data_IF_677501479400
#
_entry.id   IF_677501479400
#
_cell.length_a   1.000
_cell.length_b   1.000
_cell.length_c   1.000
_cell.angle_alpha   90.00
_cell.angle_beta   90.00
_cell.angle_gamma   90.00
#
_symmetry.space_group_name_H-M   'P 1'
#
loop_
_entity.id
_entity.type
_entity.pdbx_description
1 polymer ?
#
# COMPACT_ATOMS: atom_id res chain seq x y z
N UNK A 1 -36.28 14.93 15.30
CA UNK A 1 -34.56 14.76 15.28
C UNK A 1 -34.20 16.11 14.83
N UNK A 2 -33.68 16.81 16.14
CA UNK A 2 -33.69 18.73 16.42
C UNK A 2 -32.72 18.94 15.53
N UNK A 3 -33.09 20.39 14.91
CA UNK A 3 -31.84 20.83 13.94
C UNK A 3 -30.40 21.24 15.10
N UNK A 4 -31.02 21.13 16.23
CA UNK A 4 -29.14 21.28 17.01
C UNK A 4 -28.18 20.13 16.91
N UNK A 5 -28.95 19.00 16.73
CA UNK A 5 -28.15 18.11 16.39
C UNK A 5 -27.58 17.96 15.13
N UNK A 6 -28.03 18.78 13.87
CA UNK A 6 -27.95 18.82 12.23
C UNK A 6 -26.67 19.62 12.50
N UNK A 7 -26.82 21.35 13.23
CA UNK A 7 -25.88 22.20 13.03
C UNK A 7 -24.29 21.69 14.19
N UNK A 8 -24.72 20.69 14.75
CA UNK A 8 -23.96 20.25 15.89
C UNK A 8 -22.81 19.73 14.60
N UNK A 9 -23.44 18.42 14.05
CA UNK A 9 -22.85 17.40 12.87
C UNK A 9 -21.83 18.62 11.82
N UNK A 10 -23.06 19.37 11.26
CA UNK A 10 -21.99 20.27 10.27
C UNK A 10 -20.77 21.26 11.22
N UNK A 11 -20.69 21.71 12.14
CA UNK A 11 -19.77 22.27 12.94
C UNK A 11 -18.53 21.65 12.90
N UNK A 12 -18.71 19.93 13.58
CA UNK A 12 -17.91 19.21 13.96
C UNK A 12 -17.17 18.96 12.46
N UNK A 13 -17.73 18.72 11.49
CA UNK A 13 -17.28 18.63 10.07
C UNK A 13 -16.16 19.52 9.60
N UNK A 14 -17.04 20.55 9.69
CA UNK A 14 -15.91 22.09 9.03
C UNK A 14 -14.75 21.88 9.89
N UNK A 15 -14.85 21.33 11.35
CA UNK A 15 -14.02 21.66 12.16
C UNK A 15 -12.80 21.02 11.30
N UNK A 16 -13.02 19.31 11.43
CA UNK A 16 -12.76 18.15 11.11
C UNK A 16 -12.01 18.70 9.45
N UNK A 17 -12.28 19.14 8.42
CA UNK A 17 -12.07 19.64 7.22
C UNK A 17 -10.86 20.72 7.49
N UNK A 18 -10.98 22.07 8.89
CA UNK A 18 -9.77 23.03 8.50
C UNK A 18 -8.35 22.27 9.23
N UNK A 19 -8.91 21.05 10.14
CA UNK A 19 -7.64 20.57 11.25
C UNK A 19 -6.86 20.14 9.83
N UNK A 20 -7.50 19.54 8.79
CA UNK A 20 -7.14 18.77 7.59
C UNK A 20 -6.29 19.42 6.71
N UNK A 21 -6.61 20.68 6.61
CA UNK A 21 -6.33 21.80 5.68
C UNK A 21 -4.44 22.38 6.24
N UNK A 22 -4.61 22.13 7.53
CA UNK A 22 -3.30 22.27 7.97
C UNK A 22 -2.41 21.36 8.04
N UNK A 23 -2.72 20.03 8.12
CA UNK A 23 -2.08 18.79 8.32
C UNK A 23 -1.11 18.87 6.93
N UNK A 24 0.27 18.18 6.88
CA UNK A 24 1.18 18.16 5.94
C UNK A 24 0.30 17.04 4.81
N UNK A 25 0.64 17.17 3.24
CA UNK A 25 -0.15 16.30 2.39
C UNK A 25 0.86 14.59 2.84
N UNK A 26 0.19 13.63 3.11
CA UNK A 26 0.18 12.14 3.09
C UNK A 26 0.82 11.39 1.93
N UNK A 27 0.76 12.30 1.05
CA UNK A 27 1.19 11.65 -0.26
C UNK A 27 2.67 12.25 -0.86
N UNK A 28 3.86 10.74 -1.22
CA UNK A 28 4.81 11.02 -1.55
C UNK A 28 4.73 11.64 -3.06
N UNK A 29 5.87 12.35 -3.55
CA UNK A 29 5.77 13.37 -5.07
C UNK A 29 6.83 12.30 -6.11
N UNK A 30 5.88 11.00 -6.34
CA UNK A 30 6.60 10.47 -7.60
C UNK A 30 6.65 11.00 -8.65
N UNK A 31 7.98 11.28 -9.47
CA UNK A 31 8.90 9.85 -9.27
C UNK A 31 10.63 10.64 -8.32
N UNK A 32 9.90 12.02 -7.85
CA UNK A 32 11.72 12.69 -7.05
C UNK A 32 11.46 11.89 -5.88
N UNK A 33 10.49 11.47 -5.49
CA UNK A 33 10.49 11.24 -4.16
C UNK A 33 9.90 9.22 -3.84
N UNK A 34 11.20 8.26 -3.77
CA UNK A 34 10.92 7.08 -4.39
C UNK A 34 10.01 6.39 -2.84
N UNK A 35 9.30 5.16 -3.26
CA UNK A 35 8.87 4.54 -2.39
C UNK A 35 9.77 3.55 -2.07
N UNK A 36 10.40 3.34 -0.11
CA UNK A 36 11.20 2.71 0.07
C UNK A 36 10.46 1.00 -0.03
N UNK A 37 10.11 0.62 -0.75
CA UNK A 37 9.52 -0.59 -0.54
C UNK A 37 10.58 -1.77 -0.47
N UNK A 38 10.95 -1.90 1.02
CA UNK A 38 11.87 -2.20 1.76
C UNK A 38 11.11 -3.67 2.20
N UNK A 39 11.12 -4.93 1.26
CA UNK A 39 10.86 -6.12 1.43
C UNK A 39 11.63 -7.22 0.49
N UNK A 40 11.79 -8.55 0.88
CA UNK A 40 11.76 -9.57 0.18
C UNK A 40 10.69 -9.47 -0.89
N UNK A 41 11.06 -9.72 -2.01
CA UNK A 41 9.85 -9.94 -3.07
C UNK A 41 8.95 -11.09 -3.16
N UNK A 42 8.47 -11.30 -3.81
CA UNK A 42 7.73 -12.77 -3.65
C UNK A 42 8.53 -13.93 -3.57
N UNK A 43 8.39 -14.46 -2.25
CA UNK A 43 9.29 -15.89 -2.57
C UNK A 43 8.52 -17.02 -2.22
N UNK A 44 8.97 -17.91 -2.79
CA UNK A 44 8.14 -19.29 -2.86
C UNK A 44 9.48 -20.19 -2.01
N UNK A 45 8.97 -20.88 -1.01
CA UNK A 45 9.16 -21.83 -0.43
C UNK A 45 8.74 -23.01 -1.23
N UNK A 46 9.67 -24.12 -1.47
CA UNK A 46 9.34 -25.07 -1.52
C UNK A 46 9.19 -26.28 -0.74
N UNK A 47 10.30 -26.18 0.03
CA UNK A 47 9.65 -27.23 1.47
C UNK A 47 8.09 -26.67 1.80
N UNK A 48 8.00 -25.97 2.03
CA UNK A 48 6.49 -25.57 2.78
C UNK A 48 5.57 -25.42 1.39
N UNK A 49 6.10 -25.69 0.36
CA UNK A 49 4.88 -25.08 -0.44
C UNK A 49 3.88 -24.07 -0.70
N UNK A 50 4.54 -22.71 -0.05
CA UNK A 50 3.84 -21.68 0.22
C UNK A 50 4.59 -20.19 -0.67
N UNK A 51 3.89 -19.82 -1.16
CA UNK A 51 4.60 -18.49 -1.42
C UNK A 51 3.92 -17.03 -0.15
N UNK A 52 5.57 -16.50 0.22
CA UNK A 52 4.99 -16.15 0.81
C UNK A 52 5.39 -14.37 0.51
N UNK A 53 4.31 -13.50 1.47
CA UNK A 53 3.72 -12.63 0.96
C UNK A 53 4.60 -11.63 1.00
N UNK A 54 5.16 -11.10 -0.30
CA UNK A 54 6.37 -10.15 -0.69
C UNK A 54 5.35 -9.52 -1.70
N UNK A 55 6.08 -7.85 -1.72
CA UNK A 55 5.75 -7.02 -2.80
C UNK A 55 6.10 -7.60 -4.42
N UNK A 56 4.76 -8.08 -5.42
CA UNK A 56 4.66 -8.64 -6.45
C UNK A 56 5.31 -7.02 -7.18
N UNK A 57 6.48 -7.56 -7.50
CA UNK A 57 7.20 -6.32 -8.46
C UNK A 57 7.81 -7.32 -9.57
N UNK A 58 8.36 -6.93 -11.18
CA UNK A 58 8.53 -8.17 -12.12
C UNK A 58 9.06 -8.71 -11.62
N UNK A 59 8.54 -10.22 -12.32
CA UNK A 59 9.35 -11.02 -11.79
C UNK A 59 10.81 -11.07 -12.35
N UNK A 60 11.57 -11.11 -12.23
CA UNK A 60 13.14 -11.71 -12.08
C UNK A 60 13.69 -13.10 -12.57
N UNK A 61 13.82 -13.73 -14.42
CA UNK A 61 13.96 -14.88 -13.91
C UNK A 61 15.27 -15.74 -13.41
N UNK A 62 15.83 -16.38 -12.58
CA UNK A 62 17.13 -16.88 -12.51
C UNK A 62 17.09 -18.40 -13.12
N UNK A 63 18.12 -18.02 -14.21
CA UNK A 63 18.23 -19.07 -14.79
C UNK A 63 18.46 -20.21 -14.82
N UNK A 64 19.41 -19.80 -13.61
CA UNK A 64 20.43 -21.35 -13.08
C UNK A 64 18.85 -22.38 -12.64
N UNK A 65 17.94 -21.84 -12.20
CA UNK A 65 16.65 -22.36 -11.52
C UNK A 65 15.40 -22.99 -12.30
N UNK A 66 15.36 -22.19 -13.64
CA UNK A 66 14.96 -21.99 -14.76
C UNK A 66 14.80 -23.84 -15.74
N UNK A 67 14.27 -24.82 -15.45
CA UNK A 67 14.25 -26.12 -16.52
C UNK A 67 13.11 -25.99 -17.35
N UNK A 68 12.61 -24.67 -17.61
CA UNK A 68 11.45 -24.57 -18.76
C UNK A 68 10.48 -25.38 -18.42
N UNK A 69 9.70 -26.48 -17.82
CA UNK A 69 9.14 -27.27 -17.12
C UNK A 69 7.28 -27.00 -16.88
N UNK A 70 6.93 -25.15 -17.58
CA UNK A 70 5.91 -24.88 -17.33
C UNK A 70 5.30 -24.67 -15.55
N UNK A 71 5.56 -24.52 -15.15
CA UNK A 71 5.39 -25.05 -14.01
C UNK A 71 4.85 -23.78 -12.92
N UNK A 72 5.79 -22.43 -13.31
CA UNK A 72 5.58 -21.24 -12.98
C UNK A 72 4.59 -20.41 -13.60
#
# INVERSE_FOLDING_TARGET
>A
MGEASFVKGVLVATWAGVRHFFRPRMTLRYPEQKLDLEGPGYRYDPKTGTGLPGLKGRHILYFDKCTGCQLC
#
